data_IF_927819414425
#
_entry.id   IF_927819414425
#
_cell.length_a   1.000
_cell.length_b   1.000
_cell.length_c   1.000
_cell.angle_alpha   90.00
_cell.angle_beta   90.00
_cell.angle_gamma   90.00
#
_symmetry.space_group_name_H-M   'P 1'
#
loop_
_entity.id
_entity.type
_entity.pdbx_description
1 polymer ?
#
# COMPACT_ATOMS: atom_id res chain seq x y z
N UNK A 1 68.57 8.85 6.96
CA UNK A 1 69.35 9.13 8.09
C UNK A 1 67.89 8.89 9.01
N UNK A 2 67.86 7.60 9.54
CA UNK A 2 67.48 7.55 10.80
C UNK A 2 68.32 8.24 11.76
N UNK A 3 68.12 8.18 13.29
CA UNK A 3 67.49 7.04 13.68
C UNK A 3 65.94 8.11 15.13
N UNK A 4 65.16 7.64 15.75
CA UNK A 4 65.37 6.59 16.54
C UNK A 4 63.90 6.22 17.27
N UNK A 5 63.69 5.25 17.01
CA UNK A 5 63.13 3.70 18.36
C UNK A 5 63.10 3.76 20.29
N UNK A 6 62.46 3.00 20.21
CA UNK A 6 62.27 3.19 22.25
C UNK A 6 61.69 4.02 22.96
N UNK A 7 60.91 3.68 23.57
CA UNK A 7 60.56 4.10 25.17
C UNK A 7 59.25 3.44 25.34
N UNK A 8 58.67 2.80 26.38
CA UNK A 8 57.88 3.24 27.47
C UNK A 8 56.62 1.97 27.39
N UNK A 9 57.15 0.36 27.46
CA UNK A 9 56.11 -0.13 28.41
C UNK A 9 56.45 0.03 29.87
N UNK A 10 55.89 0.40 30.95
CA UNK A 10 55.34 0.10 32.02
C UNK A 10 53.78 0.50 32.78
N UNK A 11 54.07 -0.59 33.39
CA UNK A 11 53.21 -0.69 34.72
C UNK A 11 51.48 -0.20 34.37
N UNK A 12 51.06 -1.89 34.19
CA UNK A 12 49.50 -1.77 34.87
C UNK A 12 49.86 -3.22 36.13
N UNK A 13 50.44 -3.16 37.19
CA UNK A 13 49.83 -3.69 37.87
C UNK A 13 49.71 -2.99 39.28
N UNK A 14 48.46 -2.90 39.57
CA UNK A 14 47.93 -2.81 41.26
C UNK A 14 46.39 -1.90 41.02
N UNK A 15 45.46 -3.09 41.55
CA UNK A 15 44.50 -2.09 42.39
C UNK A 15 43.93 -3.44 42.61
N UNK A 16 43.81 -4.47 43.26
CA UNK A 16 43.31 -5.42 43.80
C UNK A 16 42.31 -4.26 45.44
N UNK A 17 41.00 -4.41 44.72
CA UNK A 17 40.40 -3.80 46.32
C UNK A 17 40.36 -4.76 46.89
N UNK A 18 40.78 -4.60 48.81
CA UNK A 18 40.53 -5.08 49.87
C UNK A 18 38.70 -5.44 50.64
N UNK A 19 38.96 -6.60 50.67
CA UNK A 19 37.56 -6.80 51.49
C UNK A 19 37.52 -6.52 52.62
N UNK A 20 36.26 -5.54 53.05
CA UNK A 20 35.80 -5.02 53.84
C UNK A 20 34.81 -6.20 54.60
N UNK A 21 34.71 -6.93 55.54
CA UNK A 21 33.63 -7.92 56.43
C UNK A 21 33.02 -7.08 57.14
N UNK A 22 31.85 -7.28 56.84
CA UNK A 22 30.63 -6.47 57.07
C UNK A 22 29.30 -6.58 56.25
N UNK A 23 29.18 -7.91 55.62
CA UNK A 23 27.57 -7.99 54.76
C UNK A 23 26.93 -8.45 55.97
N UNK A 24 25.76 -7.10 55.78
CA UNK A 24 23.84 -7.03 56.41
C UNK A 24 23.52 -8.47 55.22
N UNK A 25 23.03 -9.59 55.43
CA UNK A 25 22.09 -10.13 54.23
C UNK A 25 20.57 -9.33 54.17
N UNK A 26 20.75 -8.84 53.00
CA UNK A 26 19.69 -8.31 52.29
C UNK A 26 19.13 -9.56 51.66
N UNK A 27 17.87 -9.01 51.56
CA UNK A 27 16.68 -10.41 51.37
C UNK A 27 16.46 -10.14 50.15
N UNK A 28 16.72 -11.54 49.44
CA UNK A 28 17.19 -12.39 48.04
C UNK A 28 15.72 -12.31 47.37
N UNK A 29 14.90 -11.38 47.53
CA UNK A 29 13.88 -11.03 46.44
C UNK A 29 14.43 -11.16 45.06
N UNK A 30 13.83 -11.98 44.65
CA UNK A 30 14.06 -12.37 42.64
C UNK A 30 13.38 -11.37 42.07
N UNK A 31 14.01 -10.28 42.33
CA UNK A 31 13.43 -9.27 40.73
C UNK A 31 13.90 -9.67 39.47
N UNK A 32 12.55 -10.33 38.70
CA UNK A 32 12.97 -10.54 37.28
C UNK A 32 13.25 -9.52 36.61
N UNK A 33 14.59 -9.40 36.19
CA UNK A 33 15.44 -8.58 35.41
C UNK A 33 14.12 -8.24 33.84
N UNK A 34 14.17 -7.01 33.98
CA UNK A 34 13.15 -6.32 32.97
C UNK A 34 14.08 -6.93 31.73
N UNK A 35 12.74 -7.78 30.55
CA UNK A 35 13.38 -8.38 29.77
C UNK A 35 14.11 -7.43 28.95
N UNK A 36 15.57 -7.52 27.82
CA UNK A 36 16.26 -6.61 27.72
C UNK A 36 15.20 -6.47 26.17
N UNK A 37 14.95 -5.55 25.77
CA UNK A 37 14.06 -5.28 24.61
C UNK A 37 15.04 -4.18 23.62
N UNK A 38 16.05 -3.93 24.33
CA UNK A 38 17.07 -3.63 23.09
C UNK A 38 17.71 -4.59 21.72
N UNK A 39 17.51 -5.42 21.94
CA UNK A 39 17.30 -6.37 20.34
C UNK A 39 16.19 -5.72 19.93
N UNK A 40 14.90 -5.82 20.20
CA UNK A 40 14.14 -5.28 19.55
C UNK A 40 14.01 -4.14 19.54
N UNK A 41 14.30 -3.03 19.97
CA UNK A 41 14.65 -1.70 19.52
C UNK A 41 15.77 -1.71 18.16
N UNK A 42 16.79 -2.25 18.44
CA UNK A 42 17.82 -1.84 16.88
C UNK A 42 17.11 -2.82 15.58
N UNK A 43 16.48 -3.87 16.01
CA UNK A 43 15.89 -4.57 14.82
C UNK A 43 14.41 -3.77 14.44
N UNK A 44 14.05 -3.04 15.16
CA UNK A 44 12.82 -1.86 14.60
C UNK A 44 13.61 -0.69 14.04
N UNK A 45 14.68 -0.43 14.61
CA UNK A 45 15.30 0.23 14.01
C UNK A 45 16.35 0.30 12.27
N UNK A 46 16.46 -0.97 13.03
CA UNK A 46 17.17 -1.37 11.31
C UNK A 46 16.16 -2.03 10.06
N UNK A 47 15.41 -2.01 10.32
CA UNK A 47 14.36 -2.80 9.92
C UNK A 47 13.71 -1.54 8.82
N UNK A 48 13.38 -0.13 10.21
CA UNK A 48 12.38 0.61 9.49
C UNK A 48 13.20 2.31 9.17
N UNK A 49 14.14 1.89 9.54
CA UNK A 49 15.41 3.20 9.39
C UNK A 49 16.42 3.14 8.35
N UNK A 50 17.05 1.96 7.72
CA UNK A 50 18.21 1.07 7.55
C UNK A 50 17.48 0.40 5.88
N UNK A 51 17.41 0.96 5.20
CA UNK A 51 17.11 -0.11 3.78
C UNK A 51 18.51 -0.14 3.00
N UNK A 52 19.34 -0.05 3.52
CA UNK A 52 21.11 -0.29 2.64
C UNK A 52 21.27 -1.79 2.76
N UNK A 53 20.79 -2.49 3.85
CA UNK A 53 21.20 -4.34 3.35
C UNK A 53 20.34 -4.72 2.00
N UNK A 54 18.89 -4.11 1.89
CA UNK A 54 18.53 -5.01 0.62
C UNK A 54 18.56 -4.43 -0.84
N UNK A 55 19.34 -3.82 -1.08
CA UNK A 55 19.69 -3.00 -2.22
C UNK A 55 19.68 -4.42 -3.28
N UNK A 56 19.17 -4.35 -4.29
CA UNK A 56 19.88 -5.55 -5.36
C UNK A 56 19.28 -6.68 -5.21
N UNK A 57 18.19 -7.23 -4.04
CA UNK A 57 17.29 -8.76 -3.17
C UNK A 57 16.13 -8.17 -3.84
N UNK A 58 15.83 -6.65 -4.07
CA UNK A 58 14.20 -6.49 -4.50
C UNK A 58 14.49 -6.01 -6.33
N UNK A 59 15.44 -6.18 -6.92
CA UNK A 59 15.30 -5.95 -8.56
C UNK A 59 14.61 -6.84 -8.96
N UNK A 60 12.96 -6.31 -9.82
CA UNK A 60 12.23 -7.20 -10.75
C UNK A 60 12.51 -6.75 -12.12
N UNK A 61 12.46 -7.52 -13.07
CA UNK A 61 12.47 -7.52 -14.45
C UNK A 61 11.35 -6.72 -14.83
N UNK A 62 11.61 -5.63 -16.01
CA UNK A 62 11.02 -4.53 -16.48
C UNK A 62 9.39 -5.29 -17.33
N UNK A 63 9.09 -6.12 -17.55
CA UNK A 63 8.06 -7.37 -17.56
C UNK A 63 6.75 -7.36 -16.56
N UNK A 64 7.57 -6.75 -15.55
CA UNK A 64 6.38 -6.41 -14.23
C UNK A 64 5.39 -5.37 -14.09
N UNK A 65 6.38 -4.09 -14.93
CA UNK A 65 6.00 -2.79 -15.31
C UNK A 65 5.14 -2.60 -15.81
N UNK A 66 5.34 -3.59 -17.14
CA UNK A 66 4.90 -3.18 -18.34
C UNK A 66 3.71 -4.40 -18.09
N UNK A 67 3.32 -5.15 -17.12
CA UNK A 67 2.21 -6.18 -17.38
C UNK A 67 1.35 -4.99 -16.29
N UNK A 68 1.68 -4.30 -15.12
CA UNK A 68 1.16 -3.58 -14.47
C UNK A 68 0.38 -2.42 -15.16
N UNK A 69 0.88 -1.80 -16.35
CA UNK A 69 0.26 -1.00 -17.59
C UNK A 69 -0.60 -1.52 -17.51
N UNK A 70 -0.19 -2.77 -18.43
CA UNK A 70 -1.02 -3.59 -19.34
C UNK A 70 -2.81 -3.59 -18.78
N UNK A 71 -2.62 -4.17 -17.76
CA UNK A 71 -3.61 -4.65 -16.85
C UNK A 71 -4.70 -3.23 -16.10
N UNK A 72 -3.97 -1.99 -16.10
CA UNK A 72 -4.52 -0.67 -15.70
C UNK A 72 -5.19 -0.12 -17.09
N UNK A 73 -4.26 -0.14 -18.04
CA UNK A 73 -4.62 0.45 -19.39
C UNK A 73 -6.14 -0.45 -19.24
N UNK A 74 -6.17 -1.77 -19.33
CA UNK A 74 -7.17 -2.33 -19.91
C UNK A 74 -8.46 -1.94 -19.75
N UNK A 75 -8.45 -2.21 -18.31
CA UNK A 75 -9.24 -1.19 -17.44
C UNK A 75 -10.08 -0.09 -18.01
N UNK A 76 -8.85 0.71 -18.08
CA UNK A 76 -9.10 2.22 -18.93
C UNK A 76 -9.97 2.38 -19.52
N UNK A 77 -9.32 1.40 -21.01
CA UNK A 77 -10.26 0.99 -21.85
C UNK A 77 -11.68 0.41 -22.23
N UNK A 78 -11.57 -0.56 -21.15
CA UNK A 78 -13.06 -1.17 -20.92
C UNK A 78 -13.80 0.17 -19.67
N UNK A 79 -13.56 0.83 -19.03
CA UNK A 79 -14.25 1.72 -18.74
C UNK A 79 -14.98 2.98 -20.14
N UNK A 80 -13.71 3.12 -20.83
CA UNK A 80 -14.04 4.08 -21.80
C UNK A 80 -15.06 3.29 -22.57
N UNK A 81 -15.00 2.58 -23.19
CA UNK A 81 -16.00 1.49 -24.20
C UNK A 81 -17.04 1.37 -23.72
N UNK A 82 -17.38 1.40 -21.65
CA UNK A 82 -18.80 1.35 -21.37
C UNK A 82 -19.20 2.70 -21.07
N UNK A 83 -18.89 3.40 -21.40
CA UNK A 83 -19.38 5.29 -21.43
C UNK A 83 -19.16 5.25 -22.52
N UNK A 84 -19.37 4.70 -24.09
CA UNK A 84 -19.56 5.19 -24.98
C UNK A 84 -17.93 6.47 -25.87
N UNK A 85 -17.22 6.24 -25.25
CA UNK A 85 -16.50 7.36 -25.72
C UNK A 85 -15.52 6.49 -27.05
N UNK A 86 -15.03 7.77 -27.33
CA UNK A 86 -14.59 7.50 -29.03
C UNK A 86 -12.73 6.96 -28.80
N UNK A 87 -12.38 6.69 -29.82
CA UNK A 87 -11.22 5.90 -29.82
C UNK A 87 -9.86 6.63 -29.05
N UNK A 88 -9.98 8.17 -28.86
CA UNK A 88 -9.35 9.38 -28.72
C UNK A 88 -9.46 8.89 -26.79
N UNK A 89 -10.67 8.99 -26.60
CA UNK A 89 -11.12 9.10 -25.42
C UNK A 89 -11.16 8.08 -24.89
N UNK A 90 -10.81 6.77 -25.59
CA UNK A 90 -10.55 5.76 -24.75
C UNK A 90 -9.18 5.71 -24.80
N UNK A 91 -8.61 6.03 -25.23
CA UNK A 91 -6.48 6.12 -25.35
C UNK A 91 -6.59 6.99 -24.45
N UNK A 92 -6.68 8.31 -24.38
CA UNK A 92 -6.86 9.25 -23.14
C UNK A 92 -7.32 8.34 -21.55
N UNK A 93 -8.26 7.49 -21.43
CA UNK A 93 -8.56 7.39 -20.52
C UNK A 93 -7.70 5.81 -20.14
N UNK A 94 -7.63 4.94 -20.58
CA UNK A 94 -6.42 3.90 -21.01
C UNK A 94 -4.68 4.23 -20.21
N UNK A 95 -4.74 5.38 -20.97
CA UNK A 95 -3.39 5.83 -20.54
C UNK A 95 -3.28 6.69 -19.59
N UNK A 96 -4.22 7.43 -19.06
CA UNK A 96 -4.38 7.98 -17.48
C UNK A 96 -4.47 6.76 -16.54
N UNK A 97 -5.09 6.04 -16.54
CA UNK A 97 -5.49 4.98 -16.01
C UNK A 97 -3.94 3.61 -15.86
N UNK A 98 -3.53 3.71 -16.69
CA UNK A 98 -2.17 2.76 -17.13
C UNK A 98 -0.97 3.30 -16.24
N UNK A 99 -0.48 4.65 -16.49
CA UNK A 99 0.23 5.49 -15.90
C UNK A 99 0.10 6.35 -14.75
N UNK A 100 -1.53 6.69 -14.68
CA UNK A 100 -1.52 7.52 -13.69
C UNK A 100 -0.86 7.29 -11.91
N UNK A 101 -0.45 5.58 -12.04
CA UNK A 101 -0.08 5.95 -10.32
C UNK A 101 1.42 6.13 -10.53
N UNK A 102 1.94 5.65 -11.78
CA UNK A 102 3.52 5.66 -11.78
C UNK A 102 3.94 6.82 -11.95
N UNK A 103 2.83 7.72 -12.28
CA UNK A 103 3.20 9.06 -12.45
C UNK A 103 3.40 9.93 -11.40
N UNK A 104 2.10 9.50 -10.21
CA UNK A 104 2.02 10.07 -8.87
C UNK A 104 3.30 9.56 -8.30
N UNK A 105 3.84 8.29 -8.16
CA UNK A 105 5.09 7.57 -7.92
C UNK A 105 6.26 8.11 -7.98
N UNK A 106 6.60 8.25 -9.12
CA UNK A 106 7.79 9.28 -9.94
C UNK A 106 7.57 10.85 -9.60
N UNK A 107 6.66 11.32 -9.83
CA UNK A 107 6.65 12.88 -9.92
C UNK A 107 6.85 13.69 -8.28
N UNK A 108 6.11 12.50 -7.16
CA UNK A 108 6.02 13.63 -5.97
C UNK A 108 6.70 12.58 -5.52
N UNK A 109 6.65 11.10 -4.87
CA UNK A 109 7.91 10.44 -4.06
C UNK A 109 9.17 10.55 -4.37
N UNK A 110 9.67 9.57 -5.98
CA UNK A 110 10.59 9.24 -6.38
C UNK A 110 11.34 10.73 -6.57
N UNK A 111 11.29 11.20 -7.90
CA UNK A 111 11.86 12.36 -8.13
C UNK A 111 13.15 12.27 -8.65
N UNK A 112 13.37 10.88 -9.40
CA UNK A 112 14.44 10.64 -9.91
C UNK A 112 14.68 10.85 -11.45
N UNK A 113 14.60 11.97 -11.99
CA UNK A 113 14.62 11.95 -13.19
C UNK A 113 13.13 11.98 -14.01
N UNK A 114 13.17 11.73 -15.36
CA UNK A 114 11.99 11.42 -16.00
C UNK A 114 10.87 10.27 -15.66
N UNK A 115 10.08 10.90 -15.48
CA UNK A 115 9.05 9.35 -15.42
C UNK A 115 9.31 8.17 -16.09
N UNK A 116 9.22 6.97 -15.95
CA UNK A 116 9.80 5.88 -16.42
C UNK A 116 8.86 5.65 -18.38
N UNK A 117 7.32 6.26 -18.18
CA UNK A 117 6.72 6.42 -19.37
C UNK A 117 7.14 7.40 -19.94
N UNK A 118 7.99 8.37 -19.88
CA UNK A 118 8.24 8.91 -20.74
C UNK A 118 9.58 8.67 -21.28
N UNK A 119 10.50 8.11 -20.62
CA UNK A 119 11.62 7.60 -21.29
C UNK A 119 11.53 6.82 -22.20
N UNK A 120 10.77 5.91 -21.87
CA UNK A 120 10.95 4.69 -22.45
C UNK A 120 9.31 4.32 -23.40
N UNK A 121 9.74 4.35 -24.77
CA UNK A 121 8.70 4.29 -25.45
C UNK A 121 7.57 2.49 -25.82
N UNK A 122 8.23 1.95 -24.91
CA UNK A 122 7.51 0.45 -25.25
C UNK A 122 6.35 0.46 -23.89
N UNK A 123 6.12 1.25 -22.96
CA UNK A 123 4.69 1.65 -22.78
C UNK A 123 3.79 2.43 -23.15
N UNK A 124 4.08 3.03 -24.28
CA UNK A 124 2.95 3.38 -25.32
C UNK A 124 2.56 2.16 -26.01
N UNK A 125 3.17 1.70 -26.89
CA UNK A 125 2.79 0.28 -27.37
C UNK A 125 2.32 -0.67 -26.45
N UNK A 126 2.62 -0.81 -24.92
CA UNK A 126 1.56 -1.17 -24.15
C UNK A 126 0.54 -1.18 -24.24
N UNK A 127 0.13 0.18 -24.17
CA UNK A 127 -1.08 0.83 -23.96
C UNK A 127 -2.30 0.86 -24.83
N UNK A 128 -0.92 0.81 -25.89
CA UNK A 128 -2.04 1.02 -27.36
C UNK A 128 -2.42 -0.99 -27.64
N UNK A 129 -1.85 -1.77 -27.11
CA UNK A 129 -2.14 -3.43 -27.20
C UNK A 129 -3.06 -3.09 -26.33
N UNK A 130 -3.38 -2.79 -24.70
CA UNK A 130 -4.72 -2.63 -24.33
C UNK A 130 -5.82 -2.00 -24.65
N UNK A 131 -5.51 -1.16 -25.28
CA UNK A 131 -6.41 -0.32 -26.01
C UNK A 131 -7.16 -1.57 -26.91
N UNK A 132 -6.52 -2.59 -27.91
CA UNK A 132 -6.91 -3.13 -28.78
C UNK A 132 -7.19 -4.98 -28.00
N UNK A 133 -7.03 -5.21 -27.04
CA UNK A 133 -7.33 -6.02 -26.24
C UNK A 133 -8.72 -5.92 -25.51
N UNK A 134 -8.84 -4.38 -25.06
CA UNK A 134 -9.86 -4.07 -24.77
C UNK A 134 -11.41 -4.00 -25.74
N UNK A 135 -10.96 -3.68 -27.24
CA UNK A 135 -11.84 -3.63 -28.32
C UNK A 135 -12.78 -5.04 -28.18
N UNK A 136 -11.58 -5.84 -27.88
CA UNK A 136 -12.27 -7.26 -28.49
C UNK A 136 -12.91 -7.92 -27.18
N UNK A 137 -12.44 -7.75 -26.35
CA UNK A 137 -12.87 -7.95 -24.95
C UNK A 137 -14.37 -7.40 -24.54
N UNK A 138 -14.24 -6.06 -25.23
CA UNK A 138 -15.53 -4.72 -24.98
C UNK A 138 -17.05 -5.29 -25.46
N UNK A 139 -17.05 -5.85 -26.17
CA UNK A 139 -18.50 -6.72 -27.19
C UNK A 139 -18.95 -7.51 -25.95
N UNK A 140 -18.30 -8.20 -25.49
CA UNK A 140 -18.71 -9.12 -24.04
C UNK A 140 -19.12 -8.24 -22.64
N UNK A 141 -18.61 -7.36 -22.77
CA UNK A 141 -18.81 -6.64 -21.29
C UNK A 141 -19.75 -6.42 -20.78
N UNK A 142 -20.83 -6.31 -20.97
CA UNK A 142 -22.41 -6.44 -20.40
C UNK A 142 -22.56 -7.63 -20.06
N UNK A 143 -21.95 -8.52 -19.88
CA UNK A 143 -21.92 -10.18 -20.08
C UNK A 143 -21.42 -10.18 -18.58
N UNK A 144 -20.17 -9.43 -18.40
CA UNK A 144 -19.25 -9.36 -17.62
C UNK A 144 -19.13 -8.70 -16.79
N UNK A 145 -19.84 -8.36 -15.96
CA UNK A 145 -19.96 -7.05 -15.27
C UNK A 145 -18.14 -7.04 -14.29
N UNK A 146 -18.32 -8.15 -13.66
CA UNK A 146 -17.48 -8.32 -12.42
C UNK A 146 -15.78 -8.37 -13.16
N UNK A 147 -15.82 -8.32 -14.69
CA UNK A 147 -14.50 -8.70 -15.73
C UNK A 147 -13.62 -7.55 -15.46
N UNK A 148 -13.50 -6.02 -15.12
CA UNK A 148 -12.69 -5.09 -15.13
C UNK A 148 -12.75 -5.38 -13.71
N UNK A 149 -12.85 -5.63 -12.84
CA UNK A 149 -12.74 -5.69 -11.25
C UNK A 149 -11.95 -6.73 -11.01
N UNK A 150 -11.95 -7.72 -11.55
CA UNK A 150 -11.00 -9.13 -11.45
C UNK A 150 -9.15 -8.39 -12.27
N UNK A 151 -9.62 -7.82 -13.56
CA UNK A 151 -8.58 -7.05 -14.68
C UNK A 151 -7.59 -5.84 -13.50
N UNK A 152 -8.76 -5.39 -12.90
CA UNK A 152 -8.02 -4.21 -11.92
C UNK A 152 -7.38 -4.73 -10.57
N UNK A 153 -7.71 -5.88 -9.89
CA UNK A 153 -6.97 -6.67 -8.92
C UNK A 153 -5.82 -7.35 -9.30
N UNK A 154 -5.82 -7.74 -10.58
CA UNK A 154 -3.87 -8.40 -10.99
C UNK A 154 -2.89 -6.95 -11.04
N UNK A 155 -3.41 -5.83 -11.78
CA UNK A 155 -3.29 -4.81 -11.88
C UNK A 155 -2.50 -4.05 -10.62
N UNK A 156 -3.23 -4.33 -9.68
CA UNK A 156 -3.45 -3.66 -8.55
C UNK A 156 -2.34 -4.42 -7.50
N UNK A 157 -2.04 -5.73 -7.52
CA UNK A 157 -1.19 -6.43 -6.84
C UNK A 157 0.17 -6.40 -7.77
N UNK A 158 0.29 -6.49 -8.96
CA UNK A 158 1.46 -5.88 -9.92
C UNK A 158 2.32 -5.19 -9.21
N UNK A 159 1.40 -3.48 -9.54
CA UNK A 159 1.72 -1.91 -9.44
C UNK A 159 2.23 -1.99 -8.12
N UNK A 160 1.52 -2.59 -6.68
CA UNK A 160 1.89 -2.61 -5.34
C UNK A 160 3.53 -3.09 -5.31
N UNK A 161 3.78 -4.26 -5.78
CA UNK A 161 4.78 -4.61 -6.04
C UNK A 161 5.75 -3.95 -6.15
N UNK A 162 5.34 -3.52 -7.71
CA UNK A 162 6.71 -2.95 -8.75
C UNK A 162 6.84 -1.25 -8.17
N UNK A 163 5.81 -1.02 -7.37
CA UNK A 163 5.96 0.54 -6.75
C UNK A 163 6.81 0.49 -5.58
N UNK A 164 6.35 -0.42 -4.75
CA UNK A 164 7.57 -0.65 -3.79
C UNK A 164 8.56 -0.93 -3.88
N UNK A 165 9.31 -1.43 -5.05
CA UNK A 165 10.21 -2.15 -5.45
C UNK A 165 11.48 -0.38 -5.85
N UNK A 166 10.64 -0.22 -6.51
CA UNK A 166 10.91 1.57 -7.17
C UNK A 166 11.26 2.54 -6.11
N UNK A 167 10.07 2.38 -4.74
CA UNK A 167 10.65 3.33 -3.92
C UNK A 167 11.80 3.13 -3.36
N UNK A 168 12.13 1.81 -2.57
CA UNK A 168 13.32 0.92 -1.64
C UNK A 168 14.17 1.18 -2.87
N UNK A 169 14.90 1.27 -4.26
CA UNK A 169 15.11 1.52 -5.26
C UNK A 169 15.89 2.90 -5.00
N UNK A 170 14.81 3.28 -4.62
CA UNK A 170 15.42 4.79 -4.53
C UNK A 170 15.70 5.70 -3.39
N UNK A 171 15.79 4.25 -2.53
CA UNK A 171 16.44 4.47 -0.96
C UNK A 171 15.60 4.85 0.20
N UNK A 172 14.32 4.67 -0.29
CA UNK A 172 13.23 4.67 1.07
C UNK A 172 13.28 4.14 1.96
N UNK A 173 13.11 3.87 3.15
CA UNK A 173 12.70 3.02 4.05
C UNK A 173 11.37 1.91 4.05
N UNK A 174 11.79 1.08 4.41
CA UNK A 174 10.63 0.36 4.10
C UNK A 174 9.25 0.40 4.11
N UNK A 175 8.61 0.88 5.50
CA UNK A 175 7.40 1.79 5.81
C UNK A 175 7.04 2.57 4.40
N UNK A 176 7.77 3.55 3.95
CA UNK A 176 7.75 4.32 2.88
C UNK A 176 7.08 4.18 2.15
N UNK A 177 8.16 2.84 1.30
CA UNK A 177 8.00 2.18 0.07
C UNK A 177 7.12 0.92 0.03
N UNK A 178 6.48 0.82 1.04
CA UNK A 178 5.10 0.35 1.27
C UNK A 178 4.00 1.06 0.86
N UNK A 179 3.94 2.15 1.75
CA UNK A 179 2.91 3.03 1.38
C UNK A 179 3.46 3.61 -0.03
N UNK A 180 4.56 4.06 -0.97
CA UNK A 180 4.46 4.17 -2.19
C UNK A 180 4.09 3.81 -3.02
N UNK A 181 4.65 2.35 -3.09
CA UNK A 181 3.93 0.72 -3.69
C UNK A 181 2.47 0.99 -3.42
N UNK A 182 1.90 1.38 -2.37
CA UNK A 182 0.47 1.60 -2.20
C UNK A 182 -0.33 2.16 -2.81
N UNK A 183 -0.11 3.77 -2.99
CA UNK A 183 -0.37 5.17 -3.65
C UNK A 183 -0.43 4.63 -5.14
N UNK A 184 0.85 4.07 -5.73
CA UNK A 184 0.85 3.56 -6.97
C UNK A 184 -0.12 2.79 -7.48
N UNK A 185 -0.44 1.68 -6.57
CA UNK A 185 -1.01 0.39 -6.91
C UNK A 185 -2.30 1.13 -7.08
N UNK A 186 -2.82 1.86 -6.35
CA UNK A 186 -4.54 2.18 -6.38
C UNK A 186 -4.77 3.85 -7.13
N UNK A 187 -3.47 4.43 -7.39
CA UNK A 187 -3.27 5.78 -8.69
C UNK A 187 -4.56 6.37 -9.95
N UNK A 188 -3.88 4.80 -10.22
CA UNK A 188 -4.41 4.67 -11.71
C UNK A 188 -6.13 4.48 -11.22
N UNK A 189 -6.48 3.48 -10.84
CA UNK A 189 -8.17 3.57 -10.68
C UNK A 189 -8.53 4.65 -10.05
N UNK A 190 -7.96 5.28 -8.92
CA UNK A 190 -7.95 6.52 -8.51
C UNK A 190 -8.80 7.52 -9.63
N UNK A 191 -7.67 7.68 -10.59
CA UNK A 191 -7.76 8.93 -12.11
C UNK A 191 -8.73 8.15 -12.63
N UNK A 192 -8.63 6.70 -13.31
CA UNK A 192 -10.06 6.40 -13.99
C UNK A 192 -11.80 6.97 -13.53
N UNK A 193 -11.62 6.53 -12.19
CA UNK A 193 -12.87 6.61 -11.58
C UNK A 193 -13.35 7.87 -11.45
N UNK A 194 -12.67 9.35 -10.87
CA UNK A 194 -12.72 9.84 -11.17
C UNK A 194 -12.91 10.97 -12.54
N UNK A 195 -12.13 10.18 -13.86
CA UNK A 195 -12.32 10.82 -14.91
C UNK A 195 -13.96 10.29 -15.00
N UNK A 196 -14.18 9.13 -15.15
CA UNK A 196 -15.52 8.54 -15.64
C UNK A 196 -16.68 9.34 -14.68
N UNK A 197 -16.53 9.90 -13.55
CA UNK A 197 -17.17 10.67 -12.55
C UNK A 197 -17.82 9.57 -11.97
N UNK A 198 -17.41 8.43 -11.46
CA UNK A 198 -17.91 7.41 -10.24
C UNK A 198 -16.88 7.30 -9.06
N UNK A 199 -17.88 6.99 -7.82
CA UNK A 199 -17.10 6.84 -6.87
C UNK A 199 -15.95 5.91 -6.50
N UNK A 200 -15.01 6.63 -6.97
CA UNK A 200 -13.55 5.66 -6.59
C UNK A 200 -13.51 4.35 -5.57
N UNK A 201 -13.30 3.16 -5.94
CA UNK A 201 -13.39 1.82 -5.40
C UNK A 201 -12.60 2.34 -4.03
N UNK A 202 -11.78 3.10 -3.76
CA UNK A 202 -10.50 2.69 -2.60
C UNK A 202 -11.35 3.69 -1.68
N UNK A 203 -12.43 4.30 -1.87
CA UNK A 203 -13.26 5.09 -0.97
C UNK A 203 -14.34 4.32 -0.71
N UNK A 204 -14.49 3.67 -1.70
CA UNK A 204 -15.83 2.59 -1.32
C UNK A 204 -15.93 2.11 -0.28
N UNK A 205 -17.28 2.05 1.01
CA UNK A 205 -17.08 1.39 2.62
C UNK A 205 -17.10 -0.58 1.72
N UNK A 206 -16.17 -0.61 2.34
CA UNK A 206 -15.92 -2.64 2.07
C UNK A 206 -15.58 -3.32 0.47
N UNK A 207 -14.92 -2.35 0.42
CA UNK A 207 -13.81 -2.96 -1.24
C UNK A 207 -12.75 -3.51 -0.64
N UNK A 208 -12.60 -3.09 0.20
CA UNK A 208 -10.80 -3.95 0.60
C UNK A 208 -9.80 -3.75 -0.35
N UNK A 209 -10.03 -2.17 -0.72
CA UNK A 209 -9.26 -2.10 -2.33
C UNK A 209 -7.63 -1.48 -1.45
N UNK A 210 -7.62 -0.59 -0.72
CA UNK A 210 -6.34 -0.41 -0.48
C UNK A 210 -5.27 -1.35 0.04
N UNK A 211 -6.23 -2.62 1.35
CA UNK A 211 -5.49 -2.99 2.08
C UNK A 211 -5.11 -4.18 1.32
N UNK A 212 -5.70 -4.86 0.33
CA UNK A 212 -5.30 -5.32 -0.70
C UNK A 212 -4.17 -5.01 -1.39
N UNK A 213 -3.83 -3.79 -1.41
CA UNK A 213 -2.60 -3.79 -1.96
C UNK A 213 -1.53 -3.48 -0.87
N UNK A 214 -1.86 -2.97 0.21
CA UNK A 214 -0.88 -2.79 1.07
C UNK A 214 -0.55 -4.05 1.80
N UNK A 215 -1.88 -5.05 2.15
CA UNK A 215 -1.11 -6.66 2.02
C UNK A 215 -0.23 -7.34 0.93
N UNK A 216 -0.13 -6.79 0.03
CA UNK A 216 0.44 -7.30 -1.42
C UNK A 216 1.85 -6.98 -1.44
N UNK A 217 1.78 -5.47 -0.76
CA UNK A 217 2.81 -5.05 -0.40
C UNK A 217 4.22 -5.52 0.93
N UNK A 218 3.15 -5.67 1.69
CA UNK A 218 4.00 -6.29 2.82
C UNK A 218 4.17 -7.88 2.56
N UNK A 219 3.61 -8.78 2.02
CA UNK A 219 4.07 -10.16 1.56
C UNK A 219 4.63 -9.91 0.98
N UNK A 220 5.27 -9.15 -0.16
CA UNK A 220 6.23 -9.06 -1.30
C UNK A 220 7.46 -8.88 -0.20
N UNK A 221 7.47 -8.17 0.84
CA UNK A 221 8.65 -7.35 1.83
C UNK A 221 9.23 -8.88 2.26
N UNK A 222 8.03 -9.16 2.69
CA UNK A 222 8.18 -10.22 3.93
C UNK A 222 8.83 -11.65 3.09
N UNK A 223 8.31 -11.91 1.94
CA UNK A 223 8.68 -12.98 1.13
C UNK A 223 10.26 -12.82 1.15
N UNK A 224 10.76 -11.76 0.57
CA UNK A 224 11.73 -11.56 0.02
C UNK A 224 13.18 -11.10 1.14
N UNK A 225 12.47 -10.81 1.78
CA UNK A 225 13.49 -10.63 3.16
C UNK A 225 13.88 -11.81 4.30
N UNK A 226 12.82 -12.61 4.39
CA UNK A 226 12.96 -13.95 5.36
C UNK A 226 13.22 -15.12 4.51
N UNK A 227 12.82 -14.98 3.01
CA UNK A 227 13.06 -16.10 2.61
C UNK A 227 13.87 -16.27 1.79
N UNK A 228 14.47 -17.06 0.91
CA UNK A 228 15.99 -17.40 0.20
C UNK A 228 15.18 -17.59 -1.37
N UNK A 229 13.99 -16.65 -1.60
CA UNK A 229 13.28 -16.66 -3.08
C UNK A 229 13.69 -15.54 -3.63
N UNK A 230 14.07 -15.98 -5.23
CA UNK A 230 14.16 -14.32 -6.23
C UNK A 230 13.09 -13.67 -6.36
N UNK A 231 13.30 -12.12 -6.29
CA UNK A 231 12.60 -11.13 -6.13
C UNK A 231 11.29 -11.33 -7.08
N UNK A 232 11.64 -12.27 -8.60
CA UNK A 232 10.44 -12.22 -8.87
C UNK A 232 9.96 -13.43 -8.53
N UNK A 233 10.04 -14.08 -7.79
CA UNK A 233 9.33 -15.46 -7.64
C UNK A 233 8.48 -14.82 -6.30
N UNK A 234 8.99 -14.12 -5.94
CA UNK A 234 8.11 -13.77 -4.81
C UNK A 234 7.41 -12.22 -5.04
N UNK A 235 7.34 -11.55 -5.79
CA UNK A 235 6.68 -10.98 -6.55
C UNK A 235 5.19 -11.35 -7.58
N UNK A 236 5.81 -12.66 -8.02
CA UNK A 236 4.45 -13.66 -8.20
C UNK A 236 3.70 -14.31 -7.38
N UNK A 237 4.20 -14.54 -6.42
CA UNK A 237 3.17 -15.20 -5.44
C UNK A 237 2.98 -13.60 -4.53
N UNK A 238 3.20 -13.01 -4.34
CA UNK A 238 2.31 -11.69 -3.86
C UNK A 238 1.47 -10.96 -4.76
N UNK A 239 1.55 -11.13 -5.95
CA UNK A 239 0.54 -10.65 -7.08
C UNK A 239 -0.61 -11.64 -7.21
N UNK A 240 -0.14 -12.79 -6.96
CA UNK A 240 -1.25 -13.58 -6.66
C UNK A 240 -2.45 -14.43 -5.37
N UNK A 241 -1.52 -13.47 -4.56
CA UNK A 241 -1.95 -13.57 -3.14
C UNK A 241 -2.85 -12.17 -2.61
N UNK A 242 -2.84 -11.07 -3.39
CA UNK A 242 -3.53 -9.99 -3.76
C UNK A 242 -4.84 -10.30 -4.52
N UNK A 243 -4.48 -10.84 -6.08
CA UNK A 243 -5.45 -11.13 -6.44
C UNK A 243 -6.52 -12.02 -5.69
N UNK A 244 -6.24 -13.27 -5.42
CA UNK A 244 -6.83 -14.01 -4.73
C UNK A 244 -7.75 -13.35 -3.80
N UNK A 245 -6.91 -12.16 -2.72
CA UNK A 245 -7.90 -11.75 -1.69
C UNK A 245 -8.77 -11.12 -2.12
N UNK A 246 -8.42 -10.09 -3.31
CA UNK A 246 -9.38 -9.25 -4.23
C UNK A 246 -10.48 -10.26 -4.59
N UNK A 247 -10.00 -11.43 -5.42
CA UNK A 247 -11.51 -12.34 -5.79
C UNK A 247 -12.21 -12.55 -4.66
N UNK A 248 -11.83 -12.90 -3.46
CA UNK A 248 -12.51 -13.25 -2.47
C UNK A 248 -13.45 -12.14 -2.08
N UNK A 249 -12.65 -11.00 -1.77
CA UNK A 249 -13.74 -9.62 -1.37
C UNK A 249 -14.82 -9.13 -1.74
N UNK A 250 -14.48 -9.70 -3.23
CA UNK A 250 -15.49 -9.48 -4.17
C UNK A 250 -16.34 -10.59 -4.16
N UNK A 251 -16.02 -11.59 -4.27
CA UNK A 251 -17.18 -12.98 -4.25
C UNK A 251 -17.77 -12.94 -3.03
N UNK A 252 -16.93 -12.83 -1.46
CA UNK A 252 -17.97 -12.96 -0.30
C UNK A 252 -18.76 -11.73 -0.42
N UNK A 253 -18.71 -10.29 -0.70
CA UNK A 253 -19.13 -9.05 -0.27
C UNK A 253 -18.97 -8.75 0.71
N UNK A 254 -18.12 -8.71 1.02
CA UNK A 254 -16.94 -8.29 2.30
C UNK A 254 -17.18 -6.71 2.04
N UNK A 255 -17.91 -6.42 3.37
CA UNK A 255 -18.19 -4.88 3.55
C UNK A 255 -17.42 -4.38 4.79
N UNK A 256 -16.64 -3.53 4.79
CA UNK A 256 -16.52 -2.41 6.11
C UNK A 256 -17.42 -1.83 6.28
N UNK A 257 -17.78 -1.49 7.79
CA UNK A 257 -18.75 -0.67 8.24
C UNK A 257 -18.38 0.86 8.03
N UNK A 258 -19.25 1.70 7.42
CA UNK A 258 -18.82 3.32 7.29
C UNK A 258 -18.55 3.72 9.12
N UNK A 259 -17.86 4.55 8.79
CA UNK A 259 -17.26 5.19 10.15
C UNK A 259 -18.80 6.37 10.86
N UNK A 260 -19.04 5.83 11.96
CA UNK A 260 -20.20 6.68 12.38
C UNK A 260 -19.18 7.61 13.35
N UNK A 261 -19.98 8.29 13.54
CA UNK A 261 -19.28 9.61 14.12
C UNK A 261 -19.54 9.48 15.71
N UNK A 262 -18.20 9.62 16.90
CA UNK A 262 -18.49 9.00 18.29
C UNK A 262 -19.97 10.01 18.85
N UNK A 263 -20.47 11.14 18.20
CA UNK A 263 -21.40 11.76 19.03
C UNK A 263 -22.77 11.69 18.62
N UNK A 264 -22.73 10.53 17.69
CA UNK A 264 -24.26 10.61 16.70
C UNK A 264 -25.40 10.00 18.05
N UNK A 265 -25.05 9.62 18.95
CA UNK A 265 -25.79 8.68 19.86
C UNK A 265 -27.07 10.03 20.37
N UNK A 266 -26.51 10.85 20.55
CA UNK A 266 -27.82 11.99 21.11
C UNK A 266 -28.75 12.67 20.16
N UNK A 267 -28.60 13.15 18.99
CA UNK A 267 -29.21 13.84 17.95
C UNK A 267 -30.60 13.19 18.02
N UNK A 268 -30.52 11.61 18.06
CA UNK A 268 -31.78 11.06 17.82
C UNK A 268 -33.12 11.28 18.59
N UNK A 269 -32.82 10.93 19.74
CA UNK A 269 -33.71 11.44 21.07
C UNK A 269 -34.02 12.68 20.75
N UNK A 270 -33.58 13.83 20.68
CA UNK A 270 -33.93 15.04 20.37
C UNK A 270 -35.05 15.15 19.31
N UNK A 271 -34.64 14.55 18.10
CA UNK A 271 -35.78 14.65 17.63
C UNK A 271 -37.32 13.89 17.39
N UNK A 272 -37.02 12.83 18.36
CA UNK A 272 -38.48 12.25 18.42
C UNK A 272 -39.37 12.69 19.09
N UNK A 273 -38.43 13.92 20.13
CA UNK A 273 -39.20 14.26 21.58
C UNK A 273 -40.05 15.55 20.92
N UNK A 274 -39.40 16.46 19.78
CA UNK A 274 -39.86 17.43 19.05
C UNK A 274 -40.92 17.20 17.98
N UNK A 275 -40.73 15.70 17.41
CA UNK A 275 -41.70 14.93 16.46
C UNK A 275 -42.89 14.99 17.08
N UNK A 276 -43.06 13.84 18.79
CA UNK A 276 -44.15 13.87 19.33
C UNK A 276 -44.60 15.26 20.37
N UNK A 277 -44.26 16.25 20.40
CA UNK A 277 -44.81 17.13 20.83
C UNK A 277 -45.50 18.35 19.58
N UNK A 278 -45.01 17.78 18.78
CA UNK A 278 -45.48 18.57 17.54
C UNK A 278 -47.06 18.10 17.08
N UNK A 279 -47.08 16.73 17.40
CA UNK A 279 -48.52 16.00 16.65
C UNK A 279 -49.29 16.25 18.00
N UNK A 280 -48.72 16.48 19.44
CA UNK A 280 -49.53 16.84 20.59
C UNK A 280 -50.00 18.34 20.55
N UNK A 281 -49.35 18.80 20.31
CA UNK A 281 -50.10 20.42 20.23
C UNK A 281 -50.54 20.78 18.55
N UNK A 282 -50.66 19.70 17.66
CA UNK A 282 -52.09 19.49 16.48
C UNK A 282 -52.99 18.82 16.99
N UNK A 283 -52.94 17.80 17.81
CA UNK A 283 -54.03 17.21 18.22
C UNK A 283 -54.87 18.30 18.77
N UNK A 284 -54.12 18.54 19.82
CA UNK A 284 -54.67 20.22 20.86
C UNK A 284 -55.20 21.14 20.25
N UNK A 285 -54.87 21.74 18.95
CA UNK A 285 -55.44 22.78 18.46
C UNK A 285 -56.59 22.22 17.24
N UNK A 286 -56.73 21.21 17.19
CA UNK A 286 -58.29 20.80 16.20
C UNK A 286 -59.51 20.35 17.24
N UNK A 287 -59.29 19.72 18.28
CA UNK A 287 -60.27 20.22 19.83
C UNK A 287 -60.86 21.09 20.20
N UNK A 288 -61.01 22.14 19.24
CA UNK A 288 -61.31 23.52 19.79
C UNK A 288 -62.14 24.02 18.49
N UNK A 289 -62.43 23.73 17.47
CA UNK A 289 -62.89 23.41 16.46
C UNK A 289 -64.64 23.18 16.48
#
# INVERSE_FOLDING_TARGET
MRPDVLGGARSQFNDCPVAEPGGRLEDNRFIPRPMDTGWLKSLWHDLLLEAHPLRGVFELPVIFDLGAVFFFALTGALAAIRRGYDWVGMFILAFVTGVGGALIRDGLFIQQGPPAIVADGRYLVVILLACLAGMVIGGHIERFQKTIAYIDALGLGAYAVVGLQKALAANMSIPAAIMVGTINAVGGGLLRDIIVRVEPLMLKPGQFYVLAALLGSILFVSLTAITPLSASKAALIAIGATFAFRVLTIWFNWQTKAVRPWFAGHGKETSKVDDEARKQEQEHGRGKE
#
